data_IF_827002778335
#
_entry.id   IF_827002778335
#
_cell.length_a   1.000
_cell.length_b   1.000
_cell.length_c   1.000
_cell.angle_alpha   90.00
_cell.angle_beta   90.00
_cell.angle_gamma   90.00
#
_symmetry.space_group_name_H-M   'P 1'
#
loop_
_entity.id
_entity.type
_entity.pdbx_description
1 polymer ?
#
# COMPACT_ATOMS: atom_id res chain seq x y z
N UNK A 1 -3.68 28.39 17.18
CA UNK A 1 -5.00 27.77 17.55
C UNK A 1 -4.63 26.59 16.96
N UNK A 2 -4.36 25.70 17.14
CA UNK A 2 -4.35 24.45 16.07
C UNK A 2 -6.09 24.14 15.56
N UNK A 3 -6.34 24.32 14.76
CA UNK A 3 -7.73 24.20 14.22
C UNK A 3 -8.07 22.76 14.45
N UNK A 4 -9.08 22.47 14.56
CA UNK A 4 -9.97 21.02 14.86
C UNK A 4 -10.27 20.17 13.69
N UNK A 5 -9.64 20.26 12.60
CA UNK A 5 -9.64 19.90 11.39
C UNK A 5 -8.72 19.09 10.61
N UNK A 6 -8.01 18.63 11.42
CA UNK A 6 -6.85 17.57 11.35
C UNK A 6 -7.43 16.19 10.75
N UNK A 7 -8.73 16.00 11.76
CA UNK A 7 -9.15 14.31 11.28
C UNK A 7 -9.60 13.97 10.32
N UNK A 8 -10.53 14.72 9.58
CA UNK A 8 -11.29 14.47 8.45
C UNK A 8 -10.86 14.96 7.23
N UNK A 9 -9.54 15.61 7.36
CA UNK A 9 -8.76 16.23 6.62
C UNK A 9 -7.61 15.18 5.64
N UNK A 10 -7.33 14.60 7.42
CA UNK A 10 -6.10 13.44 7.03
C UNK A 10 -7.16 12.11 6.50
N UNK A 11 -8.36 11.71 6.90
CA UNK A 11 -9.18 10.76 6.50
C UNK A 11 -9.47 10.76 5.05
N UNK A 12 -9.78 12.40 4.12
CA UNK A 12 -9.85 12.97 3.33
C UNK A 12 -8.50 12.47 2.52
N UNK A 13 -7.33 12.89 2.89
CA UNK A 13 -6.31 12.37 2.36
C UNK A 13 -5.85 11.18 1.94
N UNK A 14 -5.89 10.34 2.97
CA UNK A 14 -5.80 9.21 3.02
C UNK A 14 -6.87 8.55 1.54
N UNK A 15 -7.97 9.07 1.43
CA UNK A 15 -9.10 8.29 0.82
C UNK A 15 -8.71 8.67 -0.80
N UNK A 16 -8.36 10.15 -0.86
CA UNK A 16 -7.79 10.61 -1.91
C UNK A 16 -6.51 9.78 -2.74
N UNK A 17 -5.94 9.19 -1.73
CA UNK A 17 -4.18 8.85 -2.33
C UNK A 17 -4.68 7.19 -2.10
N UNK A 18 -4.68 6.65 -1.86
CA UNK A 18 -5.31 5.16 -2.05
C UNK A 18 -5.89 4.90 -3.11
N UNK A 19 -5.51 4.24 -4.39
CA UNK A 19 -5.88 4.01 -5.29
C UNK A 19 -5.62 5.01 -6.34
N UNK A 20 -5.04 6.27 -6.32
CA UNK A 20 -4.46 7.34 -7.30
C UNK A 20 -3.21 7.09 -7.86
N UNK A 21 -3.19 7.88 -9.02
CA UNK A 21 -1.94 7.53 -9.64
C UNK A 21 -0.78 8.40 -8.85
N UNK A 22 -0.89 9.09 -7.75
CA UNK A 22 -0.02 8.94 -6.56
C UNK A 22 0.58 8.16 -5.94
N UNK A 23 0.03 7.29 -5.50
CA UNK A 23 -0.12 6.08 -5.45
C UNK A 23 0.83 5.09 -5.70
N UNK A 24 0.25 4.66 -7.05
CA UNK A 24 0.97 3.76 -8.13
C UNK A 24 2.28 4.15 -8.69
N UNK A 25 2.53 5.78 -8.65
CA UNK A 25 3.72 6.15 -8.88
C UNK A 25 5.29 5.93 -7.60
N UNK A 26 4.44 6.28 -6.16
CA UNK A 26 5.27 6.25 -5.27
C UNK A 26 5.64 5.00 -5.22
N UNK A 27 4.43 3.94 -5.23
CA UNK A 27 4.98 2.39 -5.29
C UNK A 27 6.54 1.91 -6.48
N UNK A 28 6.10 2.32 -7.89
CA UNK A 28 7.47 2.49 -8.46
C UNK A 28 8.55 2.74 -8.14
N UNK A 29 8.11 3.96 -7.96
CA UNK A 29 9.78 4.52 -7.50
C UNK A 29 10.29 3.90 -5.89
N UNK A 30 9.63 3.45 -5.31
CA UNK A 30 9.93 2.91 -4.21
C UNK A 30 10.42 1.70 -4.41
N UNK A 31 9.95 0.87 -5.59
CA UNK A 31 10.00 -0.46 -5.88
C UNK A 31 11.46 -0.33 -6.50
N UNK A 32 11.77 0.56 -7.09
CA UNK A 32 13.04 0.98 -8.03
C UNK A 32 14.12 1.09 -6.94
N UNK A 33 13.81 1.58 -5.96
CA UNK A 33 14.72 2.31 -5.03
C UNK A 33 15.14 1.25 -3.99
N UNK A 34 14.00 0.38 -3.47
CA UNK A 34 14.53 -0.72 -2.94
C UNK A 34 14.67 -2.30 -3.27
N UNK A 35 14.62 -2.60 -4.60
CA UNK A 35 14.92 -2.98 -5.69
C UNK A 35 13.79 -4.30 -5.68
N UNK A 36 12.75 -4.27 -5.38
CA UNK A 36 11.85 -5.43 -4.67
C UNK A 36 12.08 -5.77 -3.03
N UNK A 37 12.66 -5.53 -2.34
CA UNK A 37 12.26 -5.28 -1.07
C UNK A 37 11.30 -4.92 -0.48
N UNK A 38 9.98 -5.84 -0.27
CA UNK A 38 8.62 -5.06 -0.43
C UNK A 38 8.55 -4.70 1.13
N UNK A 39 9.32 -5.26 2.32
CA UNK A 39 9.36 -5.37 3.77
C UNK A 39 9.74 -3.16 3.66
N UNK A 40 10.90 -3.39 3.13
CA UNK A 40 11.11 -1.71 3.13
C UNK A 40 10.34 -0.40 2.17
N UNK A 41 9.67 -1.17 1.26
CA UNK A 41 8.68 -0.51 0.41
C UNK A 41 7.26 -0.33 1.20
N UNK A 42 7.03 -1.23 1.77
CA UNK A 42 5.50 -0.87 3.08
C UNK A 42 6.57 -0.28 3.77
N UNK A 43 7.44 -0.09 5.13
CA UNK A 43 8.03 1.36 5.83
C UNK A 43 7.84 2.37 5.02
N UNK A 44 7.76 2.65 3.53
CA UNK A 44 8.19 3.74 3.07
C UNK A 44 7.06 4.22 2.17
N UNK A 45 5.93 3.75 1.91
CA UNK A 45 4.59 3.72 1.13
C UNK A 45 3.75 4.29 1.77
N UNK A 46 3.01 5.78 1.85
CA UNK A 46 2.34 5.95 2.49
C UNK A 46 0.63 5.09 2.71
N UNK A 47 0.15 5.02 3.87
CA UNK A 47 -0.85 5.16 3.94
C UNK A 47 -1.38 3.22 3.76
N UNK A 48 -0.17 2.91 3.65
CA UNK A 48 -0.24 1.14 3.74
C UNK A 48 0.08 0.59 4.35
N UNK A 49 -0.61 -0.94 4.20
CA UNK A 49 -0.75 -1.95 5.45
C UNK A 49 -0.38 -3.53 4.53
N UNK A 50 0.48 -3.77 5.15
CA UNK A 50 1.23 -5.51 4.23
C UNK A 50 0.31 -6.15 4.49
N UNK A 51 -0.85 -6.29 5.28
CA UNK A 51 -1.80 -7.76 5.45
C UNK A 51 -2.95 -7.05 4.59
N UNK A 52 -3.27 -5.49 4.50
CA UNK A 52 -4.32 -5.25 3.38
C UNK A 52 -3.65 -5.45 1.96
N UNK A 53 -2.76 -4.54 1.83
CA UNK A 53 -2.45 -3.92 0.18
C UNK A 53 -1.55 -5.01 -0.54
N UNK A 54 -0.75 -6.26 0.46
CA UNK A 54 0.00 -7.07 -0.39
C UNK A 54 -0.44 -7.31 -1.77
N UNK A 55 -1.79 -7.87 -2.10
CA UNK A 55 -2.70 -8.26 -3.19
C UNK A 55 -2.76 -7.47 -4.14
N UNK A 56 -2.93 -6.05 -3.93
CA UNK A 56 -3.56 -4.38 -4.41
C UNK A 56 -2.01 -4.05 -4.90
N UNK A 57 -0.86 -4.46 -3.87
CA UNK A 57 0.19 -3.80 -4.74
C UNK A 57 1.07 -5.27 -5.41
N UNK A 58 0.79 -6.39 -4.89
CA UNK A 58 1.07 -6.99 -6.37
C UNK A 58 0.45 -6.52 -7.61
N UNK A 59 -0.88 -7.41 -7.83
CA UNK A 59 -1.60 -6.62 -9.04
C UNK A 59 -1.05 -5.34 -9.55
N UNK A 60 -0.35 -4.09 -9.35
CA UNK A 60 -0.32 -2.83 -9.58
C UNK A 60 1.35 -3.35 -10.38
N UNK A 61 1.80 -3.80 -9.62
CA UNK A 61 3.69 -4.29 -9.68
C UNK A 61 3.36 -5.24 -10.96
N UNK A 62 2.86 -6.45 -11.00
CA UNK A 62 2.79 -7.84 -12.20
C UNK A 62 2.03 -6.50 -13.33
N UNK A 63 1.22 -6.05 -13.14
CA UNK A 63 0.55 -4.68 -14.33
C UNK A 63 1.52 -4.07 -15.26
N UNK A 64 2.46 -3.22 -14.37
CA UNK A 64 3.80 -2.80 -14.42
C UNK A 64 5.12 -3.40 -15.17
N UNK A 65 5.05 -4.52 -14.37
CA UNK A 65 6.04 -5.64 -14.89
C UNK A 65 5.50 -6.24 -16.63
N UNK A 66 4.40 -6.18 -16.38
CA UNK A 66 4.07 -6.93 -17.75
C UNK A 66 3.59 -6.12 -19.15
N UNK A 67 3.88 -4.58 -18.42
CA UNK A 67 4.13 -3.45 -19.35
C UNK A 67 5.84 -3.38 -19.84
N UNK A 68 6.51 -3.74 -19.14
CA UNK A 68 7.88 -3.99 -18.96
C UNK A 68 8.15 -2.63 -18.72
N UNK A 69 8.00 -1.57 -18.30
CA UNK A 69 7.89 -0.81 -17.33
C UNK A 69 8.90 -0.86 -15.54
N UNK A 70 8.86 -2.42 -15.52
CA UNK A 70 9.39 -2.90 -13.79
C UNK A 70 10.12 -3.72 -14.21
N UNK A 71 11.37 -4.06 -13.45
CA UNK A 71 12.42 -5.52 -13.89
C UNK A 71 11.42 -6.25 -12.30
N UNK A 72 11.52 -7.35 -12.66
CA UNK A 72 11.42 -8.19 -11.80
C UNK A 72 12.72 -8.63 -10.76
N UNK A 73 12.64 -8.82 -10.10
CA UNK A 73 13.67 -9.16 -8.67
C UNK A 73 13.03 -10.21 -7.82
N UNK A 74 14.19 -11.30 -7.95
CA UNK A 74 14.29 -12.40 -7.01
C UNK A 74 13.44 -12.03 -5.78
N UNK A 75 14.30 -10.97 -4.97
CA UNK A 75 13.15 -10.45 -3.69
C UNK A 75 11.80 -10.24 -4.08
N UNK A 76 11.37 -9.35 -5.06
CA UNK A 76 10.20 -9.73 -5.57
C UNK A 76 9.37 -11.14 -5.59
N UNK A 77 9.86 -12.16 -6.47
CA UNK A 77 9.12 -13.08 -6.85
C UNK A 77 9.35 -13.94 -5.58
N UNK A 78 9.97 -14.01 -4.06
CA UNK A 78 9.77 -14.47 -3.38
C UNK A 78 8.69 -14.25 -2.12
N UNK A 79 8.36 -12.55 -2.37
CA UNK A 79 7.18 -11.75 -1.95
C UNK A 79 6.05 -12.58 -2.48
N UNK A 80 5.50 -12.66 -4.07
CA UNK A 80 4.65 -12.39 -4.64
C UNK A 80 4.42 -13.88 -4.56
N UNK A 81 5.18 -15.15 -4.17
CA UNK A 81 4.59 -15.97 -3.94
C UNK A 81 4.13 -16.14 -2.26
N UNK A 82 4.87 -15.35 -1.52
CA UNK A 82 3.87 -15.52 -0.18
C UNK A 82 2.86 -14.74 -0.13
N UNK A 83 2.77 -14.01 -1.36
CA UNK A 83 1.55 -13.14 -1.01
C UNK A 83 -0.03 -14.02 -1.18
N UNK A 84 0.64 -15.32 -2.84
CA UNK A 84 -0.31 -16.29 -3.27
C UNK A 84 -0.63 -17.48 -2.23
N UNK A 85 -0.28 -17.50 -1.08
CA UNK A 85 -0.06 -18.16 -0.43
C UNK A 85 -0.84 -17.63 0.90
N UNK A 86 -1.20 -16.26 0.97
CA UNK A 86 -2.44 -15.65 1.62
C UNK A 86 -3.15 -15.38 1.58
N UNK A 87 -4.34 -15.75 2.28
CA UNK A 87 -5.44 -15.48 1.31
C UNK A 87 -5.90 -13.97 1.21
N UNK A 88 -6.65 -13.55 0.26
CA UNK A 88 -6.53 -12.40 -0.17
C UNK A 88 -7.51 -11.90 1.10
N UNK A 89 -7.49 -10.69 1.62
CA UNK A 89 -8.34 -9.89 2.91
C UNK A 89 -9.73 -9.93 2.14
N UNK A 90 -11.18 -10.40 2.97
CA UNK A 90 -11.96 -10.85 2.48
C UNK A 90 -12.76 -9.18 2.48
N UNK A 91 -12.30 -8.42 2.47
CA UNK A 91 -12.78 -6.71 2.11
C UNK A 91 -11.64 -6.00 2.11
N UNK A 92 -10.65 -5.53 1.21
CA UNK A 92 -9.30 -5.06 1.02
C UNK A 92 -9.41 -3.78 1.43
N UNK A 93 -10.82 -2.74 1.67
CA UNK A 93 -11.25 -1.36 1.87
C UNK A 93 -11.65 -1.45 3.08
N UNK A 94 -12.06 -3.01 4.02
CA UNK A 94 -12.41 -2.35 5.24
C UNK A 94 -11.45 -2.05 6.13
N UNK A 95 -11.45 -1.09 6.09
CA UNK A 95 -10.45 -0.50 7.03
C UNK A 95 -11.01 -0.66 8.30
N UNK A 96 -9.95 -1.28 9.15
CA UNK A 96 -10.47 -1.16 10.35
C UNK A 96 -10.60 -0.13 11.09
N UNK A 97 -12.28 -0.18 11.37
CA UNK A 97 -13.01 1.19 12.69
C UNK A 97 -11.81 0.94 13.77
N UNK A 98 -10.93 2.55 13.87
CA UNK A 98 -10.38 2.97 14.87
C UNK A 98 -11.44 3.22 16.29
N UNK A 99 -11.22 2.42 16.63
CA UNK A 99 -12.04 2.27 18.23
C UNK A 99 -11.55 3.43 19.12
N UNK A 100 -12.04 4.47 18.60
CA UNK A 100 -11.65 5.60 19.38
C UNK A 100 -12.22 5.56 20.41
N UNK A 101 -12.09 5.01 21.92
CA UNK A 101 -12.46 5.04 23.10
C UNK A 101 -12.80 6.61 23.67
N UNK A 102 -14.26 7.40 23.36
CA UNK A 102 -14.41 8.96 23.55
C UNK A 102 -14.37 8.32 25.70
N UNK A 103 -12.95 8.72 26.02
CA UNK A 103 -12.68 9.23 27.42
C UNK A 103 -13.84 10.60 27.82
N UNK A 104 -14.93 10.06 27.93
CA UNK A 104 -15.67 11.11 28.88
C UNK A 104 -15.41 11.36 29.97
#
# INVERSE_FOLDING_TARGET
MYKKVIEVEIEKFEANYQGSDSEKNDLKNLFQKYKGNMNMLFCSVLCSDPKLDSHKFKDILDEDMAAGQLKATKAYHKWAKQVDETEPPADPLKRRKIKIKQRV
#
